data_IF_443721516888
#
_entry.id   IF_443721516888
#
_cell.length_a   1.000
_cell.length_b   1.000
_cell.length_c   1.000
_cell.angle_alpha   90.00
_cell.angle_beta   90.00
_cell.angle_gamma   90.00
#
_symmetry.space_group_name_H-M   'P 1'
#
loop_
_entity.id
_entity.type
_entity.pdbx_description
1 polymer ?
#
# COMPACT_ATOMS: atom_id res chain seq x y z
N UNK A 1 -43.48 -60.98 62.76
CA UNK A 1 -43.93 -59.75 62.46
C UNK A 1 -43.28 -58.82 61.79
N UNK A 2 -44.22 -58.70 60.27
CA UNK A 2 -43.14 -57.85 59.68
C UNK A 2 -42.35 -55.92 59.79
N UNK A 3 -41.29 -55.92 59.05
CA UNK A 3 -41.31 -54.22 59.20
C UNK A 3 -40.40 -54.18 57.97
N UNK A 4 -40.66 -54.37 56.87
CA UNK A 4 -39.85 -53.70 55.51
C UNK A 4 -39.70 -51.90 56.12
N UNK A 5 -38.34 -51.62 56.18
CA UNK A 5 -37.96 -50.14 55.60
C UNK A 5 -37.20 -49.80 54.49
N UNK A 6 -37.95 -49.34 53.82
CA UNK A 6 -37.25 -48.99 52.03
C UNK A 6 -36.40 -47.98 52.64
N UNK A 7 -35.03 -47.63 51.71
CA UNK A 7 -34.47 -46.70 52.14
C UNK A 7 -33.63 -46.49 50.83
N UNK A 8 -34.42 -45.57 49.88
CA UNK A 8 -33.98 -44.84 48.05
C UNK A 8 -33.41 -43.35 48.98
N UNK A 9 -32.30 -43.21 48.61
CA UNK A 9 -31.51 -41.87 48.48
C UNK A 9 -30.65 -41.60 46.98
N UNK A 10 -31.22 -41.09 46.11
CA UNK A 10 -30.51 -40.45 45.49
C UNK A 10 -29.26 -40.44 44.96
N UNK A 11 -28.75 -40.38 43.62
CA UNK A 11 -27.74 -40.33 43.03
C UNK A 11 -27.58 -38.86 42.35
N UNK A 12 -26.67 -37.95 43.02
CA UNK A 12 -26.18 -36.48 42.29
C UNK A 12 -25.39 -36.55 41.39
N UNK A 13 -26.47 -36.63 39.94
CA UNK A 13 -25.66 -36.29 38.75
C UNK A 13 -25.64 -34.36 39.21
N UNK A 14 -24.17 -34.23 38.47
CA UNK A 14 -23.74 -32.62 38.89
C UNK A 14 -23.34 -32.98 37.70
N UNK A 15 -24.34 -31.86 36.85
CA UNK A 15 -24.78 -31.82 34.98
C UNK A 15 -23.37 -30.42 35.50
N UNK A 16 -22.04 -30.35 35.21
CA UNK A 16 -21.26 -29.53 34.29
C UNK A 16 -21.97 -28.87 33.38
N UNK A 17 -22.50 -27.60 33.50
CA UNK A 17 -22.89 -26.85 32.43
C UNK A 17 -21.53 -26.32 32.21
N UNK A 18 -21.14 -26.80 30.86
CA UNK A 18 -19.77 -26.04 30.26
C UNK A 18 -20.50 -24.66 29.52
N UNK A 19 -20.43 -23.67 30.04
CA UNK A 19 -21.61 -22.47 28.97
C UNK A 19 -19.74 -22.06 28.15
N UNK A 20 -20.00 -22.60 26.82
CA UNK A 20 -18.72 -21.74 26.30
C UNK A 20 -19.24 -20.71 25.77
N UNK A 21 -18.55 -19.92 26.37
CA UNK A 21 -18.49 -18.57 26.00
C UNK A 21 -17.86 -18.17 25.05
N UNK A 22 -18.56 -18.47 23.13
CA UNK A 22 -18.20 -17.84 22.15
C UNK A 22 -18.31 -16.51 22.12
N UNK A 23 -17.47 -15.77 22.79
CA UNK A 23 -17.04 -14.63 22.12
C UNK A 23 -17.09 -14.21 20.39
N UNK A 24 -18.07 -13.38 20.24
CA UNK A 24 -18.36 -13.06 18.92
C UNK A 24 -17.50 -12.24 18.38
N UNK A 25 -16.75 -12.86 17.19
CA UNK A 25 -15.87 -12.04 16.70
C UNK A 25 -15.97 -10.38 16.62
N UNK A 26 -15.50 -9.40 17.63
CA UNK A 26 -15.53 -8.57 17.83
C UNK A 26 -14.93 -7.52 16.39
N UNK A 27 -16.60 -7.65 15.65
CA UNK A 27 -16.20 -6.81 14.56
C UNK A 27 -15.61 -5.19 13.61
N UNK A 28 -13.92 -5.16 14.57
CA UNK A 28 -13.57 -3.85 13.85
C UNK A 28 -12.48 -4.34 14.20
N UNK A 29 -11.65 -4.65 12.67
CA UNK A 29 -10.45 -4.99 12.52
C UNK A 29 -9.83 -3.42 11.73
N UNK A 30 -10.45 -2.73 12.15
CA UNK A 30 -9.85 -0.98 11.28
C UNK A 30 -8.95 -0.74 12.31
N UNK A 31 -8.62 -1.35 12.95
CA UNK A 31 -7.37 -0.52 14.58
C UNK A 31 -6.11 0.02 14.10
N UNK A 32 -5.52 -1.19 13.61
CA UNK A 32 -4.33 -1.08 13.68
C UNK A 32 -3.18 -0.85 12.38
N UNK A 33 -2.49 -0.58 12.33
CA UNK A 33 -1.29 -1.02 10.86
C UNK A 33 -0.69 -2.16 10.62
N UNK A 34 -0.37 -2.30 9.46
CA UNK A 34 0.29 -3.45 9.30
C UNK A 34 1.11 -3.71 10.35
N UNK A 35 1.83 -2.57 11.07
CA UNK A 35 2.55 -3.29 11.97
C UNK A 35 2.47 -3.07 13.31
N UNK A 36 0.64 -3.57 13.76
CA UNK A 36 0.63 -3.93 15.02
C UNK A 36 0.31 -2.23 15.59
N UNK A 37 0.78 -0.88 15.33
CA UNK A 37 0.26 -0.09 16.07
C UNK A 37 -1.13 0.43 15.72
N UNK A 38 -1.73 1.31 16.24
CA UNK A 38 -2.36 1.97 16.05
C UNK A 38 -2.83 3.29 14.61
N UNK A 39 -3.50 3.12 14.47
CA UNK A 39 -3.82 4.06 13.09
C UNK A 39 -4.01 5.68 14.11
N UNK A 40 -3.75 6.81 13.21
CA UNK A 40 -3.29 8.13 13.82
C UNK A 40 -4.13 8.94 13.56
N UNK A 41 -4.88 8.96 12.56
CA UNK A 41 -5.99 9.48 11.19
C UNK A 41 -7.39 9.08 11.32
N UNK A 42 -8.45 9.74 11.15
CA UNK A 42 -9.65 8.81 10.90
C UNK A 42 -9.77 8.31 9.50
N UNK A 43 -10.43 7.27 9.47
CA UNK A 43 -10.77 6.28 8.21
C UNK A 43 -11.07 7.55 6.88
N UNK A 44 -10.21 7.33 5.50
CA UNK A 44 -10.25 8.15 4.61
C UNK A 44 -10.92 7.25 2.98
N UNK A 45 -11.93 7.79 2.78
CA UNK A 45 -12.80 7.09 1.70
C UNK A 45 -11.97 7.12 0.48
N UNK A 46 -12.20 5.51 -0.32
CA UNK A 46 -11.78 5.25 -1.42
C UNK A 46 -12.84 4.71 -2.20
N UNK A 47 -12.64 5.08 -3.66
CA UNK A 47 -13.42 4.50 -4.75
C UNK A 47 -12.63 2.48 -4.86
N UNK A 48 -13.47 2.28 -5.06
CA UNK A 48 -12.68 0.70 -5.80
C UNK A 48 -12.33 0.90 -6.92
N UNK A 49 -13.13 1.81 -7.86
CA UNK A 49 -12.77 1.99 -9.45
C UNK A 49 -11.50 2.57 -9.41
N UNK A 50 -10.79 2.99 -8.56
CA UNK A 50 -8.87 2.56 -8.48
C UNK A 50 -8.86 1.94 -8.63
N UNK A 51 -9.10 0.69 -9.08
CA UNK A 51 -8.61 -0.61 -9.58
C UNK A 51 -8.85 -0.78 -10.77
N UNK A 52 -9.72 -0.05 -11.76
CA UNK A 52 -10.20 -0.07 -13.07
C UNK A 52 -8.62 0.82 -13.99
N UNK A 53 -7.42 0.25 -13.86
CA UNK A 53 -6.28 0.69 -14.21
C UNK A 53 -5.73 0.30 -15.54
N UNK A 54 -6.85 -0.72 -15.89
CA UNK A 54 -6.61 -1.33 -17.39
C UNK A 54 -7.84 -0.27 -18.48
N UNK A 55 -8.22 0.62 -18.14
CA UNK A 55 -9.23 1.70 -18.52
C UNK A 55 -8.32 2.73 -18.71
N UNK A 56 -7.50 2.48 -18.64
CA UNK A 56 -6.27 4.15 -17.92
C UNK A 56 -5.04 3.77 -19.09
N UNK A 57 -4.70 3.81 -20.72
CA UNK A 57 -3.73 3.30 -21.47
C UNK A 57 -2.67 3.75 -20.76
N UNK A 58 -1.55 3.18 -21.11
CA UNK A 58 -0.32 2.93 -20.85
C UNK A 58 0.20 4.19 -21.68
N UNK A 59 0.82 5.01 -21.03
CA UNK A 59 2.07 6.15 -20.93
C UNK A 59 3.71 5.97 -20.59
N UNK A 60 4.04 6.12 -22.15
CA UNK A 60 5.59 6.09 -21.88
C UNK A 60 6.44 7.12 -21.31
N UNK A 61 7.39 7.17 -20.44
CA UNK A 61 7.92 8.11 -19.27
C UNK A 61 9.44 8.17 -19.59
N UNK A 62 9.97 9.66 -20.18
CA UNK A 62 10.88 10.00 -20.17
C UNK A 62 12.24 9.99 -18.84
N UNK A 63 12.88 8.56 -19.05
CA UNK A 63 13.45 8.24 -17.63
C UNK A 63 13.03 7.23 -16.48
N UNK A 64 11.76 6.99 -16.25
CA UNK A 64 10.82 6.33 -15.42
C UNK A 64 9.81 5.19 -16.23
N UNK A 65 9.37 4.26 -15.24
CA UNK A 65 8.36 3.12 -15.66
C UNK A 65 7.58 3.52 -14.43
N UNK A 66 6.05 3.71 -15.07
CA UNK A 66 4.79 3.84 -14.02
C UNK A 66 3.80 3.23 -14.43
N UNK A 67 2.64 2.61 -13.48
CA UNK A 67 1.09 2.65 -13.94
C UNK A 67 1.01 3.25 -13.91
N UNK A 68 -0.10 3.62 -14.78
CA UNK A 68 -0.77 4.92 -14.85
C UNK A 68 -2.27 4.40 -14.19
N UNK A 69 -2.84 5.23 -13.38
CA UNK A 69 -3.84 5.30 -12.41
C UNK A 69 -4.96 6.75 -13.05
N UNK A 70 -6.08 6.48 -13.27
CA UNK A 70 -7.44 7.43 -13.11
C UNK A 70 -7.36 8.62 -12.30
N UNK A 71 -6.75 9.80 -11.99
CA UNK A 71 -6.30 10.39 -10.72
C UNK A 71 -8.09 11.15 -10.36
N UNK A 72 -9.06 10.95 -11.25
CA UNK A 72 -10.52 11.41 -10.66
C UNK A 72 -10.53 10.37 -9.12
N UNK A 73 -9.88 9.25 -9.21
CA UNK A 73 -10.17 8.51 -8.02
C UNK A 73 -9.34 8.78 -6.73
N UNK A 74 -8.65 9.75 -7.30
CA UNK A 74 -7.39 9.79 -5.65
C UNK A 74 -7.93 11.48 -5.89
N UNK A 75 -8.53 12.47 -6.47
CA UNK A 75 -8.90 13.34 -6.22
C UNK A 75 -9.53 14.06 -4.90
N UNK A 76 -10.50 13.31 -5.19
CA UNK A 76 -11.02 13.34 -3.23
C UNK A 76 -10.40 13.07 -2.33
N UNK A 77 -9.61 12.63 -2.40
CA UNK A 77 -8.53 12.33 -0.93
C UNK A 77 -7.61 13.65 -0.74
N UNK A 78 -6.85 14.12 -2.25
CA UNK A 78 -6.72 15.33 -1.63
C UNK A 78 -7.39 16.60 -1.88
N UNK A 79 -8.47 16.54 -2.14
CA UNK A 79 -9.74 17.64 -1.56
C UNK A 79 -9.89 17.57 0.12
N UNK A 80 -9.92 16.50 0.26
CA UNK A 80 -10.63 16.22 1.99
C UNK A 80 -9.35 16.24 2.90
N UNK A 81 -8.13 16.20 2.58
CA UNK A 81 -6.93 16.63 3.24
C UNK A 81 -6.73 18.32 2.81
N UNK A 82 -6.65 19.31 2.10
CA UNK A 82 -6.99 20.15 2.15
C UNK A 82 -7.72 21.56 2.79
N UNK A 83 -6.83 21.53 3.91
CA UNK A 83 -7.43 22.93 4.73
C UNK A 83 -7.14 24.36 4.36
N UNK A 84 -7.62 24.76 5.33
CA UNK A 84 -7.24 26.81 5.09
C UNK A 84 -5.73 26.52 5.95
N UNK A 85 -5.55 26.23 6.70
CA UNK A 85 -4.74 25.82 7.83
C UNK A 85 -3.16 25.55 7.28
N UNK A 86 -3.22 24.78 6.07
CA UNK A 86 -2.33 23.93 5.64
C UNK A 86 -2.99 23.53 4.45
N UNK A 87 -2.53 24.23 3.43
CA UNK A 87 -2.85 24.20 1.67
C UNK A 87 -2.29 22.80 1.40
N UNK A 88 -2.72 21.79 1.09
CA UNK A 88 -2.17 21.10 0.04
C UNK A 88 -1.75 21.27 -1.37
N UNK A 89 -0.97 20.82 -2.07
CA UNK A 89 -0.80 20.90 -3.70
C UNK A 89 -0.66 19.47 -3.97
N UNK A 90 -0.90 19.21 -5.38
CA UNK A 90 -1.46 18.05 -5.79
C UNK A 90 -1.06 17.88 -7.17
N UNK A 91 -0.40 16.56 -7.85
CA UNK A 91 0.16 16.58 -9.49
C UNK A 91 -0.79 17.00 -10.37
N UNK A 92 -2.14 16.81 -10.19
CA UNK A 92 -3.24 16.26 -11.29
C UNK A 92 -3.14 14.77 -11.76
N UNK A 93 -1.95 13.82 -11.56
CA UNK A 93 -2.09 12.62 -11.65
C UNK A 93 -1.87 11.43 -10.51
N UNK A 94 -1.59 10.12 -11.10
CA UNK A 94 -1.86 9.43 -10.51
C UNK A 94 -1.23 8.14 -11.30
N UNK A 95 -0.42 7.70 -10.35
CA UNK A 95 0.65 6.54 -10.96
C UNK A 95 1.27 5.61 -9.84
N UNK A 96 1.24 4.55 -9.86
CA UNK A 96 2.48 3.60 -8.80
C UNK A 96 3.85 3.31 -9.98
N UNK A 97 4.76 4.49 -9.25
CA UNK A 97 6.13 4.04 -9.81
C UNK A 97 5.87 2.99 -9.94
N UNK A 98 7.27 2.04 -10.70
CA UNK A 98 7.93 0.83 -10.96
C UNK A 98 9.24 1.08 -10.87
N UNK A 99 9.94 1.89 -11.56
CA UNK A 99 11.20 2.32 -11.91
C UNK A 99 11.54 3.51 -11.72
N UNK A 100 12.34 4.26 -10.92
CA UNK A 100 12.51 5.74 -10.51
C UNK A 100 13.52 6.03 -11.50
N UNK A 101 14.04 7.27 -11.60
CA UNK A 101 14.75 8.32 -12.05
C UNK A 101 16.18 7.82 -11.71
N UNK A 102 16.33 7.32 -10.48
CA UNK A 102 18.16 7.32 -10.15
C UNK A 102 17.99 5.39 -10.26
N UNK A 103 16.96 4.66 -10.16
CA UNK A 103 17.08 3.23 -10.69
C UNK A 103 17.39 3.48 -11.60
N UNK A 104 16.86 4.22 -13.04
CA UNK A 104 17.13 4.45 -14.41
C UNK A 104 18.11 4.23 -14.84
N UNK A 105 19.55 5.79 -13.70
CA UNK A 105 20.24 6.34 -14.44
C UNK A 105 21.73 4.97 -13.75
N UNK A 106 20.92 3.96 -13.30
CA UNK A 106 21.70 2.62 -13.03
C UNK A 106 21.31 1.62 -14.00
N UNK A 107 19.94 1.23 -14.39
CA UNK A 107 19.81 0.45 -15.35
C UNK A 107 20.92 0.88 -16.95
N UNK A 108 20.69 2.05 -16.86
CA UNK A 108 21.13 2.56 -18.08
C UNK A 108 22.33 2.49 -18.21
N UNK A 109 23.46 2.41 -17.08
CA UNK A 109 25.33 2.56 -17.15
C UNK A 109 25.20 0.55 -17.68
N UNK A 110 24.64 -0.40 -17.69
CA UNK A 110 24.38 -1.27 -18.37
C UNK A 110 23.86 -1.65 -20.08
N UNK A 111 23.46 -0.46 -20.42
CA UNK A 111 22.74 -0.52 -21.61
C UNK A 111 21.70 -0.63 -22.15
N UNK A 112 20.98 -0.85 -20.63
CA UNK A 112 19.91 -1.02 -20.69
C UNK A 112 18.67 0.17 -21.31
N UNK A 113 17.73 0.03 -22.21
CA UNK A 113 17.27 0.95 -22.72
C UNK A 113 15.86 1.04 -22.34
N UNK A 114 15.26 2.44 -22.16
CA UNK A 114 13.75 2.39 -21.69
C UNK A 114 13.60 1.54 -22.51
N UNK A 115 12.97 1.70 -23.80
CA UNK A 115 12.23 0.97 -24.59
C UNK A 115 12.38 -0.68 -23.95
N UNK A 116 13.18 -1.19 -24.06
CA UNK A 116 13.15 -2.46 -23.39
C UNK A 116 12.63 -2.66 -22.00
N UNK A 117 12.68 -1.72 -21.17
CA UNK A 117 11.86 -1.45 -20.06
C UNK A 117 10.47 -1.50 -20.54
N UNK A 118 9.43 -0.78 -21.38
CA UNK A 118 8.43 -0.86 -21.79
C UNK A 118 8.05 -1.50 -22.26
N UNK A 119 8.67 -2.65 -22.93
CA UNK A 119 8.56 -3.43 -23.36
C UNK A 119 8.23 -4.57 -22.13
N UNK A 120 9.14 -4.64 -21.73
CA UNK A 120 8.75 -5.83 -20.44
C UNK A 120 7.65 -5.27 -19.87
N UNK A 121 7.00 -3.94 -19.45
CA UNK A 121 6.35 -3.95 -18.80
C UNK A 121 4.67 -3.98 -19.40
N UNK A 122 4.66 -3.75 -21.28
CA UNK A 122 3.93 -4.07 -21.49
C UNK A 122 3.42 -5.37 -21.93
N UNK A 123 4.68 -6.69 -21.99
CA UNK A 123 4.33 -8.08 -21.93
C UNK A 123 3.55 -8.84 -20.51
N UNK A 124 3.92 -7.94 -19.66
CA UNK A 124 3.68 -8.10 -18.27
C UNK A 124 2.27 -7.49 -17.81
N UNK A 125 1.79 -6.92 -18.57
CA UNK A 125 0.07 -5.98 -18.90
C UNK A 125 0.96 -4.86 -18.00
N UNK A 126 1.34 -4.42 -17.17
CA UNK A 126 1.24 -3.07 -16.86
C UNK A 126 -0.16 -2.59 -15.55
N UNK A 127 -0.83 -1.93 -16.94
CA UNK A 127 -1.93 -0.99 -16.70
C UNK A 127 -3.18 -2.36 -15.99
N UNK A 128 -2.77 -3.48 -16.44
CA UNK A 128 -3.69 -4.65 -16.24
C UNK A 128 -3.01 -5.25 -14.47
N UNK A 129 -2.19 -4.58 -13.95
CA UNK A 129 -1.65 -5.53 -12.58
C UNK A 129 -2.57 -5.26 -11.59
N UNK A 130 -2.62 -6.44 -10.96
CA UNK A 130 -3.19 -6.41 -9.54
C UNK A 130 -2.24 -5.72 -8.56
N UNK A 131 -3.01 -4.72 -7.72
CA UNK A 131 -2.34 -3.95 -6.27
C UNK A 131 -3.56 -3.97 -5.56
N UNK A 132 -2.85 -4.05 -4.14
CA UNK A 132 -3.79 -3.95 -3.02
C UNK A 132 -3.73 -2.05 -2.46
N UNK A 133 -4.35 -1.20 -1.99
CA UNK A 133 -4.03 -0.15 -1.07
C UNK A 133 -4.37 -0.68 0.26
N UNK A 134 -3.63 -0.04 1.12
CA UNK A 134 -3.11 -0.90 2.51
C UNK A 134 -3.48 0.14 3.47
N UNK A 135 -3.24 2.01 3.12
CA UNK A 135 -3.58 2.56 4.17
C UNK A 135 -3.07 4.20 3.15
N UNK A 136 -3.34 5.44 3.97
CA UNK A 136 -2.88 6.43 3.54
C UNK A 136 -2.08 6.75 4.44
N UNK A 137 -1.07 6.67 3.87
CA UNK A 137 0.72 7.23 4.85
C UNK A 137 0.36 8.65 5.00
N UNK A 138 1.04 9.61 5.97
CA UNK A 138 1.41 10.48 6.19
C UNK A 138 3.09 10.46 6.84
N UNK A 139 3.90 11.52 6.36
CA UNK A 139 5.35 11.79 6.51
C UNK A 139 5.51 13.45 6.93
N UNK A 140 5.78 13.62 8.10
CA UNK A 140 6.31 14.88 8.10
C UNK A 140 7.59 15.00 8.47
N UNK A 141 8.05 15.75 7.59
CA UNK A 141 9.60 15.82 7.79
C UNK A 141 10.28 17.60 7.64
N UNK A 142 10.90 18.24 8.80
CA UNK A 142 11.70 19.06 8.33
C UNK A 142 12.77 19.47 7.72
N UNK A 143 13.00 19.96 6.91
CA UNK A 143 14.11 20.61 5.91
C UNK A 143 14.39 21.70 6.24
N UNK A 144 15.47 22.11 6.55
CA UNK A 144 16.10 23.70 6.58
C UNK A 144 14.98 24.44 7.74
N UNK A 145 14.66 23.73 8.68
CA UNK A 145 13.00 24.79 9.42
C UNK A 145 12.03 24.69 8.99
N UNK A 146 11.34 24.57 7.68
CA UNK A 146 10.37 24.38 6.77
C UNK A 146 9.86 22.68 7.00
N UNK A 147 8.01 22.82 7.27
CA UNK A 147 7.88 21.74 7.25
C UNK A 147 7.31 21.09 6.15
N UNK A 148 7.42 19.58 5.64
CA UNK A 148 7.31 19.28 4.78
C UNK A 148 6.21 18.41 5.04
N UNK A 149 5.17 17.79 4.65
CA UNK A 149 3.99 16.77 4.41
C UNK A 149 3.68 16.36 3.31
N UNK A 150 3.97 14.66 3.25
CA UNK A 150 3.65 14.20 1.86
C UNK A 150 2.64 13.15 2.16
N UNK A 151 1.34 12.86 1.76
CA UNK A 151 0.92 11.95 1.58
C UNK A 151 0.65 11.24 0.65
N UNK A 152 0.07 9.78 0.96
CA UNK A 152 0.37 8.82 0.13
C UNK A 152 -0.69 7.50 0.38
N UNK A 153 -0.83 7.43 -1.08
CA UNK A 153 -1.35 6.00 -0.81
C UNK A 153 -0.90 4.53 -0.78
N UNK A 154 -0.30 4.06 0.34
CA UNK A 154 0.90 2.95 0.35
C UNK A 154 0.12 1.52 -0.08
N UNK A 155 1.17 1.09 -1.06
CA UNK A 155 0.29 -0.15 -1.75
C UNK A 155 1.02 -1.54 -1.90
N UNK A 156 0.52 -2.71 -2.01
CA UNK A 156 1.23 -3.67 -2.09
C UNK A 156 0.81 -4.18 -3.55
N UNK A 157 2.05 -4.72 -4.74
CA UNK A 157 1.43 -4.98 -5.81
C UNK A 157 2.76 -6.18 -6.13
N UNK A 158 2.19 -7.66 -6.40
CA UNK A 158 3.29 -8.70 -6.60
C UNK A 158 3.48 -8.61 -8.50
N UNK A 159 1.79 -8.21 -9.12
CA UNK A 159 3.06 -7.92 -10.37
C UNK A 159 3.60 -7.23 -10.55
N UNK A 160 3.39 -5.56 -10.00
CA UNK A 160 4.45 -4.76 -10.08
C UNK A 160 6.22 -4.96 -10.08
N UNK A 161 5.86 -6.07 -8.90
CA UNK A 161 7.28 -6.65 -8.23
C UNK A 161 7.62 -7.27 -9.33
N UNK A 162 7.00 -8.30 -9.92
CA UNK A 162 7.40 -9.35 -10.97
C UNK A 162 7.74 -8.28 -12.17
N UNK A 163 7.66 -7.48 -12.94
CA UNK A 163 7.83 -6.56 -13.54
C UNK A 163 9.79 -6.04 -13.67
N UNK A 164 9.60 -5.79 -12.01
CA UNK A 164 10.93 -5.19 -11.53
C UNK A 164 12.09 -6.43 -11.89
N UNK A 165 11.50 -7.45 -11.18
CA UNK A 165 12.10 -8.67 -11.71
C UNK A 165 12.95 -9.55 -12.58
N UNK A 166 11.97 -9.07 -13.51
CA UNK A 166 12.53 -9.37 -15.47
C UNK A 166 13.55 -7.95 -15.56
N UNK A 167 13.06 -6.82 -14.81
CA UNK A 167 14.43 -5.87 -15.27
C UNK A 167 15.39 -6.42 -15.24
N UNK A 168 15.54 -6.99 -13.66
CA UNK A 168 16.87 -7.11 -12.92
C UNK A 168 17.28 -8.64 -13.89
N UNK A 169 16.67 -9.29 -14.25
CA UNK A 169 17.07 -10.22 -15.53
C UNK A 169 17.75 -9.89 -16.49
N UNK A 170 17.17 -9.00 -17.10
CA UNK A 170 17.81 -8.38 -18.21
C UNK A 170 19.00 -7.38 -17.84
N UNK A 171 19.13 -6.45 -16.84
CA UNK A 171 20.19 -5.93 -16.29
C UNK A 171 21.25 -6.56 -16.10
N UNK A 172 21.11 -7.99 -15.44
CA UNK A 172 21.94 -8.81 -15.02
C UNK A 172 22.32 -9.23 -16.10
N UNK A 173 21.94 -9.85 -17.53
CA UNK A 173 22.11 -10.46 -18.67
C UNK A 173 22.80 -9.30 -19.23
N UNK A 174 22.95 -8.56 -19.25
CA UNK A 174 23.55 -7.04 -19.85
C UNK A 174 25.01 -6.41 -19.32
N UNK A 175 25.49 -7.63 -18.12
CA UNK A 175 26.53 -7.29 -17.16
C UNK A 175 26.76 -6.17 -16.24
N UNK A 176 25.27 -5.89 -15.87
CA UNK A 176 25.02 -4.63 -14.75
C UNK A 176 25.60 -5.04 -13.99
N UNK A 177 25.95 -4.61 -12.75
CA UNK A 177 26.37 -4.44 -10.80
C UNK A 177 25.07 -4.66 -10.25
N UNK A 178 24.69 -6.27 -10.02
CA UNK A 178 23.51 -6.38 -9.48
C UNK A 178 23.26 -6.11 -8.03
N UNK A 179 24.66 -5.13 -7.31
CA UNK A 179 24.27 -4.86 -6.26
C UNK A 179 23.86 -3.65 -6.24
N UNK A 180 23.22 -2.71 -7.52
CA UNK A 180 23.67 -1.27 -7.69
C UNK A 180 21.83 -1.20 -8.10
N UNK A 181 20.90 -2.56 -7.86
CA UNK A 181 19.59 -2.05 -8.46
C UNK A 181 18.90 -3.08 -7.58
N UNK A 182 18.40 -3.39 -6.74
CA UNK A 182 17.04 -4.53 -5.98
C UNK A 182 15.62 -4.26 -6.46
N UNK A 183 15.41 -5.68 -7.10
CA UNK A 183 14.03 -5.40 -7.24
C UNK A 183 13.29 -5.67 -5.97
N UNK A 184 13.42 -5.83 -4.95
CA UNK A 184 12.90 -6.69 -3.65
C UNK A 184 13.02 -5.07 -2.42
N UNK A 185 13.71 -4.15 -3.03
CA UNK A 185 14.21 -3.30 -2.74
C UNK A 185 12.85 -2.13 -3.20
N UNK A 186 11.59 -2.47 -2.65
CA UNK A 186 10.41 -1.98 -3.64
C UNK A 186 9.38 -1.21 -2.04
N UNK A 187 8.93 0.01 -2.63
CA UNK A 187 7.80 0.57 -1.67
C UNK A 187 6.96 1.05 -2.79
N UNK A 188 6.12 0.49 -2.89
CA UNK A 188 5.00 1.43 -4.35
C UNK A 188 4.12 2.08 -3.62
N UNK A 189 3.58 3.29 -4.06
CA UNK A 189 2.81 3.90 -3.27
C UNK A 189 2.15 4.74 -5.10
N UNK A 190 1.60 5.44 -4.06
CA UNK A 190 0.30 6.49 -5.03
C UNK A 190 0.57 7.67 -4.32
N UNK A 191 0.96 8.96 -4.86
CA UNK A 191 1.08 10.51 -4.20
C UNK A 191 0.17 10.65 -4.43
N UNK A 192 -0.70 11.20 -2.83
CA UNK A 192 -2.01 11.70 -3.01
C UNK A 192 -1.36 13.69 -3.12
N UNK A 193 -0.79 14.05 -1.90
CA UNK A 193 -0.84 15.59 -2.39
C UNK A 193 0.40 15.80 -1.13
N UNK A 194 1.02 17.12 -1.29
CA UNK A 194 2.05 17.54 -0.47
C UNK A 194 1.96 19.07 0.07
N UNK A 195 2.68 19.34 0.91
CA UNK A 195 2.20 20.86 1.43
C UNK A 195 3.67 21.66 0.32
N UNK A 196 4.34 21.64 0.25
CA UNK A 196 5.31 22.57 -0.41
C UNK A 196 6.21 21.26 -1.40
N UNK A 197 6.59 20.23 -1.82
CA UNK A 197 7.10 19.44 -3.05
C UNK A 197 6.76 18.31 -2.62
N UNK A 198 6.83 17.45 -3.78
CA UNK A 198 6.60 15.97 -3.11
C UNK A 198 8.01 15.54 -3.26
N UNK A 199 8.30 14.92 -1.84
CA UNK A 199 9.67 14.76 -1.55
C UNK A 199 10.21 12.78 -1.77
N UNK A 200 10.92 12.53 -1.96
CA UNK A 200 11.62 11.34 -1.88
C UNK A 200 12.42 10.81 -1.06
N UNK A 201 12.31 9.41 -1.01
CA UNK A 201 13.68 8.87 0.04
C UNK A 201 14.91 9.85 0.32
N UNK A 202 15.47 9.76 -0.59
CA UNK A 202 16.60 11.04 -0.78
C UNK A 202 16.34 11.98 0.68
N UNK A 203 15.18 12.71 0.46
CA UNK A 203 14.89 13.44 1.47
C UNK A 203 14.55 13.54 2.78
N UNK A 204 14.74 12.13 2.80
CA UNK A 204 14.81 11.28 4.69
C UNK A 204 13.49 10.98 4.67
N UNK A 205 12.36 10.83 3.82
CA UNK A 205 10.61 10.30 3.70
C UNK A 205 11.21 8.88 3.34
N UNK A 206 10.17 7.75 4.42
CA UNK A 206 10.12 6.33 4.59
C UNK A 206 8.85 6.69 3.74
N UNK A 207 8.47 5.23 2.72
CA UNK A 207 7.40 5.48 1.68
C UNK A 207 6.34 3.96 1.74
N UNK A 208 6.86 2.96 2.96
CA UNK A 208 6.74 1.84 3.90
C UNK A 208 5.10 1.81 4.59
N UNK A 209 5.45 0.89 4.98
CA UNK A 209 4.02 0.51 6.14
C UNK A 209 4.16 1.33 6.97
N UNK A 210 5.35 1.79 7.86
CA UNK A 210 5.83 2.52 9.19
C UNK A 210 5.38 3.96 8.42
N UNK A 211 4.57 4.52 7.65
CA UNK A 211 4.07 5.58 7.45
C UNK A 211 2.64 5.86 7.42
N UNK A 212 1.76 4.82 7.85
CA UNK A 212 0.25 4.46 7.71
C UNK A 212 -0.01 5.11 8.78
N UNK A 213 -0.87 6.00 8.25
CA UNK A 213 -1.76 7.14 8.87
C UNK A 213 -3.27 6.65 9.55
N UNK A 214 -3.92 6.87 7.98
CA UNK A 214 -5.33 6.74 8.65
C UNK A 214 -5.12 5.08 7.77
N UNK A 215 -6.61 4.19 8.01
CA UNK A 215 -7.27 2.95 7.25
C UNK A 215 -7.93 3.95 5.80
N UNK A 216 -8.34 2.96 5.46
CA UNK A 216 -8.81 2.99 3.95
C UNK A 216 -10.37 2.73 3.89
N UNK A 217 -11.56 3.48 3.62
CA UNK A 217 -12.66 3.18 3.64
C UNK A 217 -13.05 2.57 2.34
N UNK A 218 -13.80 1.25 1.53
CA UNK A 218 -13.52 1.44 0.40
C UNK A 218 -15.11 2.04 0.05
N UNK A 219 -15.26 2.29 -0.99
CA UNK A 219 -16.77 2.98 -1.50
C UNK A 219 -17.29 2.44 -2.74
N UNK A 220 -18.29 2.30 -3.56
CA UNK A 220 -17.94 1.34 -5.30
C UNK A 220 -18.34 2.62 -5.73
#
# INVERSE_FOLDING_TARGET
MVNLATLAFTCLCCILVFCDVHAAPNGKHYKQTPLGVPYQGSPVTLSRRIYHSSLVPFKENDGWLGMNLDYKYVEPIAKDLNSTEQPVFNRGDAHITVITPPEFNVLAKASVTLDEINNIALQHKIQSSRFHVICLGREDVKVNNEQYIVYQLIVDSHNLLNIRRAIFQLYASKGGNTALFNPDNYNPHITVAFTVNDLFEANGVSKGYNVCYSPIHFVH
#
